data_IF_422664875596
#
_entry.id   IF_422664875596
#
_cell.length_a   1.000
_cell.length_b   1.000
_cell.length_c   1.000
_cell.angle_alpha   90.00
_cell.angle_beta   90.00
_cell.angle_gamma   90.00
#
_symmetry.space_group_name_H-M   'P 1'
#
loop_
_entity.id
_entity.type
_entity.pdbx_description
1 polymer ?
#
# COMPACT_ATOMS: atom_id res chain seq x y z
N UNK A 1 -19.10 33.10 6.80
CA UNK A 1 -18.48 31.71 7.13
C UNK A 1 -17.07 31.70 8.01
N UNK A 2 -16.43 31.11 8.98
CA UNK A 2 -15.99 31.09 9.58
C UNK A 2 -14.69 30.56 8.31
N UNK A 3 -13.65 30.53 8.58
CA UNK A 3 -12.62 30.02 7.36
C UNK A 3 -12.25 28.28 7.83
N UNK A 4 -11.92 27.72 7.29
CA UNK A 4 -11.54 25.73 8.16
C UNK A 4 -10.05 26.51 8.05
N UNK A 5 -9.17 26.24 8.90
CA UNK A 5 -8.08 25.73 9.04
C UNK A 5 -7.22 24.79 8.64
N UNK A 6 -6.17 24.78 7.54
CA UNK A 6 -5.83 23.54 6.78
C UNK A 6 -4.22 23.90 6.72
N UNK A 7 -3.67 23.39 7.17
CA UNK A 7 -2.09 22.61 7.04
C UNK A 7 -1.36 21.99 6.14
N UNK A 8 -0.57 22.33 4.98
CA UNK A 8 0.32 20.81 4.14
C UNK A 8 1.27 21.04 4.94
N UNK A 9 1.69 19.54 4.89
CA UNK A 9 2.93 19.29 5.37
C UNK A 9 3.71 18.57 4.14
N UNK A 10 4.31 19.38 3.77
CA UNK A 10 5.33 18.79 2.21
C UNK A 10 6.61 18.51 2.50
N UNK A 11 6.49 17.24 1.99
CA UNK A 11 8.15 16.75 1.85
C UNK A 11 8.60 16.74 1.07
N UNK A 12 9.84 17.55 0.94
CA UNK A 12 10.06 17.96 -0.43
C UNK A 12 11.00 17.29 -0.88
N UNK A 13 11.67 15.66 -0.52
CA UNK A 13 12.48 14.28 -1.24
C UNK A 13 11.26 13.52 -1.52
N UNK A 14 10.21 13.71 -1.76
CA UNK A 14 9.63 12.52 -1.71
C UNK A 14 9.37 12.19 -3.27
N UNK A 15 9.07 10.81 -3.92
CA UNK A 15 8.68 10.87 -5.69
C UNK A 15 9.92 11.05 -5.95
N UNK A 16 9.87 11.30 -7.55
CA UNK A 16 10.77 11.38 -8.23
C UNK A 16 10.81 13.11 -9.37
N UNK A 17 9.83 14.30 -8.91
CA UNK A 17 9.70 15.31 -9.47
C UNK A 17 9.88 16.10 -8.50
N UNK A 18 10.74 17.51 -9.14
CA UNK A 18 10.65 18.49 -8.51
C UNK A 18 9.33 19.32 -7.63
N UNK A 19 9.56 19.76 -5.91
CA UNK A 19 8.85 19.78 -5.11
C UNK A 19 8.32 21.73 -5.45
N UNK A 20 9.34 21.87 -6.05
CA UNK A 20 9.54 23.67 -5.77
C UNK A 20 8.07 24.45 -6.36
N UNK A 21 7.51 23.41 -7.52
CA UNK A 21 6.13 24.25 -8.25
C UNK A 21 5.15 23.82 -7.00
N UNK A 22 5.07 22.83 -5.87
CA UNK A 22 3.94 22.36 -5.16
C UNK A 22 2.94 23.64 -4.75
N UNK A 23 4.21 24.69 -3.92
CA UNK A 23 3.47 25.60 -2.86
C UNK A 23 2.75 26.34 -3.90
N UNK A 24 3.51 27.16 -4.92
CA UNK A 24 2.48 27.36 -6.04
C UNK A 24 1.49 27.23 -6.95
N UNK A 25 1.35 25.76 -6.82
CA UNK A 25 0.16 25.42 -7.17
C UNK A 25 -1.02 25.05 -6.47
N UNK A 26 -0.68 24.88 -4.76
CA UNK A 26 -1.55 25.21 -3.87
C UNK A 26 -2.34 26.56 -3.59
N UNK A 27 -1.09 27.27 -3.59
CA UNK A 27 -1.31 29.33 -3.83
C UNK A 27 -2.80 29.14 -4.78
N UNK A 28 -2.24 28.92 -5.82
CA UNK A 28 -3.21 29.41 -7.17
C UNK A 28 -4.50 28.39 -6.97
N UNK A 29 -4.63 27.26 -6.77
CA UNK A 29 -5.85 26.66 -7.21
C UNK A 29 -6.61 26.11 -5.58
N UNK A 30 -5.63 26.56 -4.34
CA UNK A 30 -6.93 26.15 -3.20
C UNK A 30 -7.83 27.27 -2.98
N UNK A 31 -8.89 27.08 -2.45
CA UNK A 31 -10.27 28.14 -2.48
C UNK A 31 -9.94 28.94 -1.06
N UNK A 32 -9.58 30.32 -1.58
CA UNK A 32 -8.96 30.97 -0.39
C UNK A 32 -9.98 31.65 0.66
N UNK A 33 -10.75 31.85 -0.04
CA UNK A 33 -11.95 31.92 1.02
C UNK A 33 -12.84 31.23 1.92
N UNK A 34 -12.74 29.81 1.88
CA UNK A 34 -12.93 29.10 2.29
C UNK A 34 -11.92 28.42 3.14
N UNK A 35 -10.90 28.78 3.35
CA UNK A 35 -9.65 27.84 3.99
C UNK A 35 -8.60 29.55 4.32
N UNK A 36 -8.29 28.96 5.80
CA UNK A 36 -7.02 29.81 6.36
C UNK A 36 -5.87 28.91 6.37
N UNK A 37 -4.88 29.14 5.38
CA UNK A 37 -4.11 27.78 5.02
C UNK A 37 -2.62 28.44 5.44
N UNK A 38 -1.79 27.14 5.45
CA UNK A 38 -0.40 27.03 6.15
C UNK A 38 0.09 25.92 5.31
N UNK A 39 1.44 26.35 5.36
CA UNK A 39 2.41 24.98 4.67
C UNK A 39 3.72 24.82 5.59
N UNK A 40 3.72 23.78 5.98
CA UNK A 40 4.89 23.50 6.66
C UNK A 40 5.65 22.38 5.83
N UNK A 41 6.66 22.44 6.00
CA UNK A 41 8.26 21.46 5.53
C UNK A 41 8.73 20.21 6.20
N UNK A 42 8.58 19.07 6.19
CA UNK A 42 9.46 18.28 6.66
C UNK A 42 10.99 18.56 6.55
N UNK A 43 11.79 17.88 7.18
CA UNK A 43 13.37 18.15 7.37
C UNK A 43 13.89 16.77 8.04
N UNK A 44 12.81 15.56 8.47
CA UNK A 44 13.95 14.51 8.93
C UNK A 44 12.19 13.35 9.10
N UNK A 45 12.98 11.84 8.89
CA UNK A 45 11.88 10.82 9.14
C UNK A 45 11.11 11.60 10.30
N UNK A 46 9.85 11.15 10.80
CA UNK A 46 9.44 11.30 11.66
C UNK A 46 8.40 12.88 11.79
N UNK A 47 9.23 14.12 10.75
CA UNK A 47 9.36 15.05 11.35
C UNK A 47 7.78 15.47 10.95
N UNK A 48 7.05 14.70 9.68
CA UNK A 48 5.21 15.01 9.31
C UNK A 48 4.64 14.57 10.13
N UNK A 49 4.98 13.74 11.52
CA UNK A 49 4.13 13.01 12.12
C UNK A 49 4.04 14.23 13.56
N UNK A 50 4.85 14.60 14.10
CA UNK A 50 5.36 15.80 14.73
C UNK A 50 4.25 17.20 14.37
N UNK A 51 4.50 17.77 13.13
CA UNK A 51 4.18 18.62 12.54
C UNK A 51 2.11 18.10 12.93
N UNK A 52 2.13 16.97 12.35
CA UNK A 52 0.45 16.50 12.51
C UNK A 52 0.11 16.65 13.86
N UNK A 53 0.46 16.26 14.34
CA UNK A 53 0.46 15.97 16.25
C UNK A 53 -0.34 17.48 16.76
N UNK A 54 1.16 18.21 16.73
CA UNK A 54 1.04 19.98 16.97
C UNK A 54 -0.05 21.12 15.89
N UNK A 55 0.03 20.53 14.94
CA UNK A 55 -1.22 20.79 13.92
C UNK A 55 -2.85 20.70 14.79
N UNK A 56 -2.90 19.26 15.25
CA UNK A 56 -4.00 18.85 15.82
C UNK A 56 -4.50 19.49 16.89
N UNK A 57 -3.48 19.79 17.73
CA UNK A 57 -3.69 20.60 19.20
C UNK A 57 -3.90 21.72 19.35
N UNK A 58 -3.47 22.48 17.76
CA UNK A 58 -3.64 23.73 17.73
C UNK A 58 -5.03 23.44 16.93
N UNK A 59 -6.09 22.83 16.88
CA UNK A 59 -7.64 22.80 16.44
C UNK A 59 -7.45 23.00 15.07
N UNK A 60 -6.56 22.42 14.20
CA UNK A 60 -6.59 22.45 12.62
C UNK A 60 -7.48 21.79 11.87
N UNK A 61 -8.29 22.45 11.25
CA UNK A 61 -9.41 21.32 10.96
C UNK A 61 -8.99 20.36 10.10
N UNK A 62 -8.06 20.37 8.45
CA UNK A 62 -7.69 19.37 8.12
C UNK A 62 -5.56 19.74 7.76
N UNK A 63 -5.50 18.48 8.26
CA UNK A 63 -4.19 18.48 7.88
C UNK A 63 -3.86 17.67 6.81
N UNK A 64 -2.86 17.92 5.85
CA UNK A 64 -2.64 17.64 4.61
C UNK A 64 -1.27 17.18 4.10
N UNK A 65 -1.23 15.86 3.83
CA UNK A 65 -0.06 15.22 3.08
C UNK A 65 0.28 15.36 1.77
N UNK A 66 1.60 16.09 1.89
CA UNK A 66 1.73 16.13 0.49
C UNK A 66 3.13 15.16 0.44
N UNK A 67 3.03 14.16 -0.06
CA UNK A 67 4.21 13.48 -0.04
C UNK A 67 4.15 11.87 -0.35
N UNK A 68 4.79 10.63 -0.23
CA UNK A 68 4.70 9.28 -0.64
C UNK A 68 3.62 8.31 0.41
N UNK A 69 3.68 7.59 0.31
CA UNK A 69 2.83 6.53 1.49
C UNK A 69 3.63 6.69 2.56
N UNK A 70 4.82 6.98 3.30
CA UNK A 70 5.64 7.44 4.19
C UNK A 70 4.96 8.39 5.00
N UNK A 71 4.66 9.39 4.08
CA UNK A 71 4.57 11.20 4.28
C UNK A 71 2.78 10.54 4.96
N UNK A 72 2.22 10.31 4.09
CA UNK A 72 0.70 9.75 4.50
C UNK A 72 0.37 9.23 5.60
N UNK A 73 1.33 8.31 6.13
CA UNK A 73 1.55 7.45 6.79
C UNK A 73 1.46 8.03 8.35
N UNK A 74 2.83 9.07 8.49
CA UNK A 74 2.94 9.63 9.55
C UNK A 74 1.93 10.75 9.75
N UNK A 75 1.48 11.10 8.85
CA UNK A 75 0.00 11.96 9.49
C UNK A 75 -0.96 11.44 10.18
N UNK A 76 -0.93 10.67 9.21
CA UNK A 76 -2.60 9.82 9.56
C UNK A 76 -2.83 8.69 11.43
N UNK A 77 -1.35 8.58 11.53
CA UNK A 77 -1.06 8.02 12.52
C UNK A 77 -1.28 9.13 13.48
N UNK A 78 -0.81 10.17 13.30
CA UNK A 78 -0.96 11.33 14.64
C UNK A 78 -2.71 12.01 14.73
N UNK A 79 -3.13 11.45 13.15
CA UNK A 79 -4.88 12.05 13.32
C UNK A 79 -5.40 11.07 13.97
N UNK A 80 -4.79 9.43 13.97
CA UNK A 80 -5.77 8.80 14.55
C UNK A 80 -6.68 9.21 15.61
N UNK A 81 -8.11 8.77 15.74
CA UNK A 81 -8.82 9.74 16.40
C UNK A 81 -9.45 10.96 17.15
N UNK A 82 -9.37 11.61 16.42
CA UNK A 82 -9.11 12.82 16.30
C UNK A 82 -10.15 13.79 16.01
N UNK A 83 -10.58 15.03 15.79
CA UNK A 83 -11.53 15.45 14.77
C UNK A 83 -10.84 15.99 13.79
N UNK A 84 -9.49 15.92 13.89
CA UNK A 84 -8.90 16.99 12.21
C UNK A 84 -8.38 15.73 11.58
N UNK A 85 -9.33 16.15 9.73
CA UNK A 85 -9.42 15.19 8.73
C UNK A 85 -7.70 15.21 8.19
N UNK A 86 -7.61 13.80 7.52
CA UNK A 86 -5.81 13.78 7.06
C UNK A 86 -6.96 14.20 5.68
N UNK A 87 -5.92 15.14 5.00
CA UNK A 87 -5.97 15.47 3.36
C UNK A 87 -4.88 14.44 2.43
N UNK A 88 -5.10 14.28 1.24
CA UNK A 88 -3.79 13.62 0.64
C UNK A 88 -3.51 14.28 -0.58
N UNK A 89 -2.04 14.96 -0.76
CA UNK A 89 -1.93 15.22 -2.02
C UNK A 89 -0.56 14.50 -2.38
N UNK A 90 -0.83 13.04 -2.96
CA UNK A 90 -0.26 12.06 -3.97
C UNK A 90 1.28 12.35 -4.42
N UNK A 91 2.44 12.41 -3.59
CA UNK A 91 3.36 12.63 -4.78
C UNK A 91 4.48 11.76 -4.95
N UNK A 92 4.46 10.38 -3.94
CA UNK A 92 4.93 8.91 -4.09
C UNK A 92 5.20 8.32 -5.27
N UNK A 93 5.73 7.22 -5.61
CA UNK A 93 5.69 5.61 -6.31
C UNK A 93 4.70 5.15 -6.34
N UNK A 94 4.24 4.69 -5.15
CA UNK A 94 2.79 3.65 -4.82
C UNK A 94 1.59 4.75 -4.61
N UNK A 95 1.00 5.54 -3.83
CA UNK A 95 0.35 6.15 -3.36
C UNK A 95 -1.10 5.59 -2.58
N UNK A 96 -0.56 4.14 -2.20
CA UNK A 96 -1.46 3.05 -2.01
C UNK A 96 -2.96 3.34 -1.41
N UNK A 97 -3.22 4.27 -0.02
CA UNK A 97 -4.24 4.79 0.41
C UNK A 97 -4.63 6.25 -0.85
N UNK A 98 -3.75 6.60 -1.32
CA UNK A 98 -4.87 7.60 -2.36
C UNK A 98 -4.93 6.96 -3.59
N UNK A 99 -4.95 5.95 -3.61
CA UNK A 99 -5.45 4.93 -5.08
C UNK A 99 -6.90 4.57 -4.91
N UNK A 100 -6.51 4.06 -3.16
CA UNK A 100 -7.76 2.83 -2.62
C UNK A 100 -8.98 4.19 -2.51
N UNK A 101 -8.65 5.49 -2.02
CA UNK A 101 -9.72 6.47 -1.84
C UNK A 101 -10.04 6.94 -3.12
N UNK A 102 -9.51 6.77 -4.43
CA UNK A 102 -9.59 7.03 -5.71
C UNK A 102 -9.37 8.28 -5.89
N UNK A 103 -8.25 9.29 -5.11
CA UNK A 103 -7.81 10.75 -5.38
C UNK A 103 -7.20 10.69 -6.56
N UNK A 104 -7.26 11.95 -7.25
CA UNK A 104 -6.44 12.01 -8.50
C UNK A 104 -5.15 12.03 -7.73
N UNK A 105 -4.44 11.41 -9.32
CA UNK A 105 -2.58 11.23 -8.87
C UNK A 105 -1.91 12.44 -9.45
N UNK A 106 -2.71 13.89 -9.89
CA UNK A 106 -2.13 14.78 -10.19
C UNK A 106 -2.27 15.69 -8.63
N UNK A 107 -1.29 17.15 -8.66
CA UNK A 107 -1.43 17.91 -7.47
C UNK A 107 -2.82 18.42 -7.78
N UNK A 108 -2.92 19.11 -9.18
CA UNK A 108 -4.32 19.92 -9.29
C UNK A 108 -5.18 19.17 -8.79
N UNK A 109 -5.73 17.90 -9.20
CA UNK A 109 -7.02 17.19 -8.71
C UNK A 109 -6.97 17.42 -7.76
N UNK A 110 -6.28 16.64 -6.69
CA UNK A 110 -5.95 16.56 -5.82
C UNK A 110 -6.40 17.78 -4.98
N UNK A 111 -6.09 19.08 -4.84
CA UNK A 111 -6.44 20.22 -4.56
C UNK A 111 -7.99 20.41 -5.00
N UNK A 112 -8.30 19.92 -5.88
CA UNK A 112 -9.88 20.13 -6.46
C UNK A 112 -10.70 19.13 -5.44
N UNK A 113 -9.91 18.20 -5.13
CA UNK A 113 -11.31 17.24 -3.76
C UNK A 113 -10.96 18.43 -2.95
N UNK A 114 -10.11 18.41 -2.08
CA UNK A 114 -9.79 18.98 -1.15
C UNK A 114 -10.39 20.87 -0.96
N UNK A 115 -10.69 21.36 -2.06
CA UNK A 115 -12.13 22.45 -1.99
C UNK A 115 -13.44 22.31 -2.01
N UNK A 116 -14.01 20.93 -2.17
CA UNK A 116 -15.18 20.41 -2.30
C UNK A 116 -14.92 19.86 -0.83
N UNK A 117 -14.27 19.03 0.02
CA UNK A 117 -14.14 19.28 1.82
C UNK A 117 -14.94 18.09 2.06
N UNK A 118 -15.18 16.81 1.37
CA UNK A 118 -16.10 15.85 1.97
C UNK A 118 -15.51 15.08 2.90
N UNK A 119 -15.73 15.07 3.65
CA UNK A 119 -14.72 14.34 4.84
C UNK A 119 -15.64 12.91 5.01
N UNK A 120 -14.75 11.82 5.04
CA UNK A 120 -15.73 10.51 5.75
C UNK A 120 -14.93 10.14 6.87
N UNK A 121 -15.40 9.60 7.86
CA UNK A 121 -15.14 8.49 9.12
C UNK A 121 -14.51 6.71 8.35
N UNK A 122 -13.15 7.09 8.67
CA UNK A 122 -12.92 5.49 7.84
C UNK A 122 -12.57 4.61 9.16
N UNK A 123 -12.34 2.87 8.82
CA UNK A 123 -11.63 2.15 9.88
C UNK A 123 -10.15 2.21 9.35
N UNK A 124 -9.61 2.04 10.23
CA UNK A 124 -7.98 1.79 10.02
C UNK A 124 -7.32 0.18 11.28
N UNK A 125 -6.46 -0.63 10.90
CA UNK A 125 -6.42 -1.49 11.04
C UNK A 125 -5.03 -1.42 12.22
N UNK A 126 -5.10 -2.54 12.98
CA UNK A 126 -3.86 -2.09 14.14
C UNK A 126 -3.23 -3.53 14.18
N UNK A 127 -1.74 -3.63 13.82
CA UNK A 127 -1.24 -4.94 13.96
C UNK A 127 -0.47 -4.95 15.06
N UNK A 128 -0.26 -5.39 16.69
CA UNK A 128 0.33 -5.27 17.98
C UNK A 128 -0.43 -4.12 18.37
N UNK A 129 0.45 -3.38 18.50
CA UNK A 129 0.45 -1.69 18.71
C UNK A 129 0.72 -0.88 17.97
N UNK A 130 1.12 -1.47 15.88
CA UNK A 130 1.65 -0.45 15.01
C UNK A 130 0.20 -0.37 14.46
N UNK A 131 -0.69 0.91 14.24
CA UNK A 131 -1.81 1.56 13.62
C UNK A 131 -1.59 1.42 11.35
N UNK A 132 -2.31 0.61 10.94
CA UNK A 132 -2.31 0.59 9.30
C UNK A 132 -3.20 0.99 8.72
N UNK A 133 -3.30 1.70 7.83
CA UNK A 133 -4.21 1.77 6.43
C UNK A 133 -4.36 1.19 5.82
N UNK A 134 -3.41 0.86 5.09
CA UNK A 134 -3.69 -0.03 3.75
C UNK A 134 -3.57 -1.62 4.16
N UNK A 135 -2.23 -1.99 4.31
CA UNK A 135 -2.12 -3.13 4.89
C UNK A 135 -1.23 -3.52 6.36
N UNK A 136 -1.83 -5.06 6.29
CA UNK A 136 -0.34 -5.52 7.19
C UNK A 136 -0.36 -6.69 6.97
N UNK A 137 0.95 -7.59 7.04
CA UNK A 137 1.33 -8.93 6.50
C UNK A 137 2.39 -9.24 7.54
N UNK A 138 2.62 -10.48 6.68
CA UNK A 138 4.07 -11.74 7.48
C UNK A 138 4.05 -12.64 5.95
N UNK A 139 5.26 -13.48 6.22
CA UNK A 139 5.81 -14.56 5.11
C UNK A 139 6.68 -13.18 4.38
N UNK A 140 6.22 -14.10 2.92
CA UNK A 140 6.79 -13.06 1.99
C UNK A 140 6.85 -11.26 2.06
N UNK A 141 5.31 -10.72 1.89
CA UNK A 141 4.94 -9.87 2.25
C UNK A 141 5.90 -8.92 3.35
N UNK A 142 6.06 -9.35 4.27
CA UNK A 142 7.33 -8.77 5.40
C UNK A 142 8.79 -8.67 4.74
N UNK A 143 9.01 -10.22 4.26
CA UNK A 143 10.11 -10.06 3.68
C UNK A 143 10.32 -9.08 2.43
N UNK A 144 9.46 -8.39 1.70
CA UNK A 144 10.27 -8.08 0.40
C UNK A 144 9.79 -6.27 1.10
N UNK A 145 9.26 -5.78 1.69
CA UNK A 145 9.07 -4.62 3.25
C UNK A 145 10.29 -4.50 3.49
N UNK A 146 10.82 -5.60 4.40
CA UNK A 146 12.20 -5.43 4.37
C UNK A 146 12.97 -5.24 3.62
N UNK A 147 13.41 -5.95 2.49
CA UNK A 147 14.02 -5.50 1.34
C UNK A 147 14.06 -4.48 0.65
N UNK A 148 12.84 -3.80 0.60
CA UNK A 148 12.58 -2.33 -0.43
C UNK A 148 13.21 -1.09 1.07
N UNK A 149 12.61 -1.97 2.41
CA UNK A 149 13.38 -0.91 3.29
C UNK A 149 15.20 -0.24 3.44
N UNK A 150 15.69 -1.67 2.99
CA UNK A 150 17.28 -1.57 3.16
C UNK A 150 17.44 -1.03 1.47
N UNK A 151 16.94 -1.65 0.61
CA UNK A 151 17.76 -1.29 -0.94
C UNK A 151 17.49 0.20 -0.89
N UNK A 152 16.58 1.26 -0.07
CA UNK A 152 16.80 2.19 -0.59
C UNK A 152 16.06 2.45 -1.61
N UNK A 153 15.88 3.83 -2.86
CA UNK A 153 15.13 4.36 -3.45
C UNK A 153 15.40 4.07 -5.00
N UNK A 154 16.51 3.19 -4.90
CA UNK A 154 17.32 2.99 -6.32
C UNK A 154 16.00 1.87 -6.85
N UNK A 155 15.37 2.23 -8.36
CA UNK A 155 15.34 1.67 -9.06
C UNK A 155 13.95 0.19 -9.13
N UNK A 156 12.93 0.85 -8.97
CA UNK A 156 11.92 -0.08 -9.47
C UNK A 156 12.35 -1.51 -9.96
N UNK A 157 12.55 -1.12 -11.34
CA UNK A 157 12.58 -2.79 -12.27
C UNK A 157 13.48 -3.64 -11.72
N UNK A 158 15.05 -3.27 -11.32
CA UNK A 158 16.05 -3.87 -10.26
C UNK A 158 15.27 -4.42 -8.50
N UNK A 159 14.75 -3.70 -7.84
CA UNK A 159 13.71 -3.89 -6.92
C UNK A 159 12.91 -5.59 -7.53
N UNK A 160 11.76 -5.29 -8.76
CA UNK A 160 11.30 -6.65 -9.07
C UNK A 160 11.90 -7.98 -9.71
N UNK A 161 13.12 -7.88 -10.24
CA UNK A 161 13.79 -8.64 -10.61
C UNK A 161 14.31 -9.57 -9.29
N UNK A 162 15.07 -8.51 -7.89
CA UNK A 162 15.39 -9.18 -7.06
C UNK A 162 13.85 -9.75 -5.92
N UNK A 163 12.99 -9.28 -5.96
CA UNK A 163 11.37 -9.17 -5.80
C UNK A 163 11.34 -11.21 -6.24
N UNK A 164 11.36 -11.31 -7.39
CA UNK A 164 10.85 -12.56 -8.20
C UNK A 164 12.23 -13.42 -8.01
N UNK A 165 13.52 -13.22 -8.01
CA UNK A 165 14.39 -14.07 -7.45
C UNK A 165 14.35 -14.86 -6.52
N UNK A 166 14.00 -13.76 -5.26
CA UNK A 166 14.38 -14.11 -3.65
C UNK A 166 13.11 -15.12 -3.20
N UNK A 167 11.59 -14.72 -4.28
CA UNK A 167 10.53 -15.18 -4.10
C UNK A 167 10.73 -16.62 -4.24
N UNK A 168 11.66 -17.27 -5.40
CA UNK A 168 11.97 -18.39 -6.13
C UNK A 168 12.89 -19.31 -4.78
N UNK A 169 13.31 -18.38 -3.85
CA UNK A 169 13.90 -19.05 -2.18
C UNK A 169 13.77 -19.17 -1.02
N UNK A 170 12.10 -18.73 -1.61
CA UNK A 170 11.66 -18.29 0.38
C UNK A 170 10.65 -19.34 0.41
N UNK A 171 10.98 -19.69 1.77
CA UNK A 171 10.90 -20.85 2.39
C UNK A 171 8.87 -20.47 3.10
N UNK A 172 7.72 -21.02 2.52
CA UNK A 172 6.52 -20.94 3.42
C UNK A 172 6.23 -21.60 4.34
N UNK A 173 6.13 -20.76 5.31
CA UNK A 173 6.04 -20.72 6.87
C UNK A 173 4.48 -21.71 7.23
N UNK A 174 3.98 -21.80 7.91
CA UNK A 174 2.55 -22.25 8.67
C UNK A 174 1.87 -21.33 9.84
N UNK A 175 1.14 -20.65 9.64
CA UNK A 175 0.28 -19.73 10.78
C UNK A 175 -0.65 -20.75 11.33
N UNK A 176 -0.92 -19.99 12.29
CA UNK A 176 -2.27 -20.84 13.07
C UNK A 176 -3.12 -19.63 13.40
N UNK A 177 -4.22 -19.63 13.05
CA UNK A 177 -5.26 -18.47 12.73
C UNK A 177 -6.89 -17.99 13.71
N UNK A 178 -6.53 -17.81 14.96
CA UNK A 178 -7.51 -17.61 15.38
C UNK A 178 -8.96 -16.52 15.09
N UNK A 179 -9.74 -16.43 14.77
CA UNK A 179 -10.26 -15.49 13.90
C UNK A 179 -11.78 -15.20 14.52
N UNK A 180 -12.23 -13.79 14.58
CA UNK A 180 -13.30 -13.51 15.44
C UNK A 180 -13.46 -14.72 17.13
N UNK A 181 -12.10 -14.72 17.65
CA UNK A 181 -12.39 -15.98 18.69
C UNK A 181 -13.50 -17.15 18.85
N UNK A 182 -13.28 -17.80 17.28
CA UNK A 182 -13.33 -18.95 16.77
C UNK A 182 -12.16 -19.84 16.87
N UNK A 183 -12.55 -21.55 16.54
CA UNK A 183 -11.38 -22.18 16.43
C UNK A 183 -10.07 -21.59 15.57
N UNK A 184 -9.43 -22.10 16.19
CA UNK A 184 -7.80 -21.83 15.62
C UNK A 184 -7.55 -22.82 14.71
N UNK A 185 -7.52 -22.49 13.18
CA UNK A 185 -6.99 -23.46 11.81
C UNK A 185 -5.69 -23.13 11.23
N UNK A 186 -5.09 -24.42 11.49
CA UNK A 186 -3.87 -23.66 10.47
C UNK A 186 -3.48 -23.32 8.77
N UNK A 187 -2.87 -22.45 8.51
CA UNK A 187 -2.97 -22.34 7.24
C UNK A 187 -1.16 -21.82 6.50
N UNK A 188 -1.01 -22.85 5.75
CA UNK A 188 0.48 -22.93 5.02
C UNK A 188 0.76 -21.74 4.30
N UNK A 189 1.33 -20.92 4.49
CA UNK A 189 1.22 -19.30 3.85
C UNK A 189 2.63 -19.42 3.12
N UNK A 190 2.73 -18.55 1.91
CA UNK A 190 4.23 -18.06 1.13
C UNK A 190 3.56 -16.71 1.83
N UNK A 191 2.42 -16.27 1.78
CA UNK A 191 1.60 -14.80 2.12
C UNK A 191 0.81 -14.67 2.96
N UNK A 192 0.61 -13.93 4.37
CA UNK A 192 -0.49 -13.92 4.54
C UNK A 192 0.06 -12.47 4.99
N UNK A 193 -1.44 -11.74 4.34
CA UNK A 193 -1.92 -10.20 4.33
C UNK A 193 -3.36 -10.20 4.96
N UNK A 194 -3.16 -8.96 5.60
CA UNK A 194 -4.59 -7.96 6.35
C UNK A 194 -4.71 -6.97 5.90
N UNK A 195 -5.76 -7.01 5.08
CA UNK A 195 -5.90 -5.69 4.06
C UNK A 195 -7.05 -4.70 4.79
N UNK A 196 -7.13 -3.46 5.54
CA UNK A 196 -8.42 -2.71 5.29
C UNK A 196 -8.60 -1.82 3.94
N UNK A 197 -7.66 -1.94 3.00
CA UNK A 197 -7.59 -1.52 1.80
C UNK A 197 -7.22 -1.97 1.15
N UNK A 198 -7.62 -1.78 -0.67
CA UNK A 198 -7.70 -3.00 -1.51
C UNK A 198 -6.20 -2.89 -2.04
N UNK A 199 -5.04 -2.36 -1.78
CA UNK A 199 -3.97 -2.45 -3.02
C UNK A 199 -2.64 -1.81 -2.02
N UNK A 200 -1.80 -2.68 -1.95
CA UNK A 200 -0.46 -2.01 -1.33
C UNK A 200 0.25 -0.73 -2.44
N UNK A 201 -0.38 -0.12 -3.39
CA UNK A 201 -0.03 0.98 -4.66
C UNK A 201 0.19 0.41 -5.55
N UNK A 202 0.28 1.52 -6.36
CA UNK A 202 0.71 1.20 -8.39
C UNK A 202 -0.46 0.15 -9.16
N UNK A 203 -1.69 0.22 -8.03
CA UNK A 203 -2.77 -0.78 -8.71
C UNK A 203 -2.29 -2.26 -8.64
N UNK A 204 -1.38 -2.32 -7.45
CA UNK A 204 -1.79 -4.03 -7.22
C UNK A 204 -2.51 -4.16 -6.22
N UNK A 205 -3.40 -4.61 -6.71
CA UNK A 205 -4.22 -5.13 -5.49
C UNK A 205 -4.78 -6.66 -4.98
N UNK A 206 -3.94 -6.83 -3.73
CA UNK A 206 -4.13 -7.81 -2.89
C UNK A 206 -5.59 -8.22 -2.06
N UNK A 207 -6.09 -7.09 -2.32
CA UNK A 207 -7.60 -7.50 -1.29
C UNK A 207 -8.64 -6.39 -2.39
N UNK A 208 -9.15 -6.60 -3.57
CA UNK A 208 -9.96 -6.12 -4.58
C UNK A 208 -10.86 -5.37 -3.78
N UNK A 209 -11.68 -6.37 -2.91
CA UNK A 209 -13.09 -5.86 -2.32
C UNK A 209 -13.04 -5.60 -1.03
N UNK A 210 -11.42 -5.24 -0.35
CA UNK A 210 -11.51 -4.19 0.91
C UNK A 210 -11.94 -2.74 0.62
N UNK A 211 -12.83 -2.20 1.77
CA UNK A 211 -13.29 -1.82 2.14
C UNK A 211 -13.25 -1.05 3.42
N UNK A 212 -13.13 0.18 3.53
CA UNK A 212 -12.47 0.77 4.91
C UNK A 212 -14.03 1.70 5.96
N UNK A 213 -14.55 1.01 5.92
CA UNK A 213 -16.17 1.63 5.93
C UNK A 213 -17.06 0.42 6.64
N UNK A 214 -16.77 -0.94 6.33
CA UNK A 214 -17.80 -1.61 6.28
C UNK A 214 -17.32 -2.42 7.78
N UNK A 215 -16.37 -2.31 8.41
CA UNK A 215 -15.96 -2.54 10.35
C UNK A 215 -15.26 -3.80 9.80
N UNK A 216 -14.50 -3.95 8.94
CA UNK A 216 -13.77 -5.40 8.86
C UNK A 216 -12.49 -5.52 8.21
N UNK A 217 -11.75 -6.22 8.07
CA UNK A 217 -10.43 -6.41 7.52
C UNK A 217 -10.74 -7.61 6.67
N UNK A 218 -9.97 -7.37 5.29
CA UNK A 218 -9.93 -8.70 4.74
C UNK A 218 -8.51 -9.46 4.58
N UNK A 219 -8.81 -10.74 4.92
CA UNK A 219 -7.49 -11.91 5.39
C UNK A 219 -7.27 -12.20 4.09
N UNK A 220 -5.76 -12.28 3.86
CA UNK A 220 -5.69 -13.07 2.36
C UNK A 220 -4.49 -13.84 2.57
N UNK A 221 -4.89 -14.70 2.49
CA UNK A 221 -3.53 -16.03 2.84
C UNK A 221 -3.23 -16.89 1.09
N UNK A 222 -2.22 -16.49 0.88
CA UNK A 222 -1.60 -17.14 -0.71
C UNK A 222 -1.14 -18.65 -0.26
N UNK A 223 -1.21 -19.74 -0.54
CA UNK A 223 -0.64 -20.89 -0.62
C UNK A 223 0.70 -20.42 -1.39
N UNK A 224 1.35 -21.38 -1.23
CA UNK A 224 2.54 -21.74 -1.49
C UNK A 224 2.27 -22.05 -3.38
N UNK A 225 3.14 -22.25 -4.24
CA UNK A 225 2.78 -21.90 -5.54
C UNK A 225 4.12 -22.48 -6.30
N UNK A 226 3.77 -22.82 -7.79
CA UNK A 226 5.02 -23.25 -8.34
C UNK A 226 5.51 -21.99 -9.25
N UNK A 227 6.79 -21.67 -9.76
CA UNK A 227 7.25 -20.55 -10.40
C UNK A 227 6.95 -20.44 -11.60
N UNK A 228 6.64 -21.48 -12.27
CA UNK A 228 5.56 -21.22 -13.18
C UNK A 228 3.96 -20.76 -13.37
N UNK A 229 3.41 -20.82 -12.15
CA UNK A 229 2.27 -19.55 -11.59
C UNK A 229 2.49 -18.04 -11.48
N UNK A 230 3.48 -17.85 -10.70
CA UNK A 230 4.33 -16.56 -10.13
C UNK A 230 3.62 -15.82 -11.48
N UNK A 231 3.65 -15.52 -13.10
CA UNK A 231 3.24 -14.73 -13.90
C UNK A 231 1.84 -14.16 -13.60
N UNK A 232 0.88 -15.71 -12.99
CA UNK A 232 -0.58 -15.69 -13.33
C UNK A 232 -0.77 -14.23 -12.19
N UNK A 233 -0.44 -15.01 -11.17
CA UNK A 233 -0.09 -13.95 -9.42
C UNK A 233 -0.09 -12.82 -9.67
N UNK A 234 1.40 -12.36 -10.62
CA UNK A 234 1.10 -10.97 -11.01
C UNK A 234 -0.06 -10.30 -11.68
N UNK A 235 -0.34 -10.71 -12.54
CA UNK A 235 -1.32 -10.54 -13.31
C UNK A 235 -2.66 -10.57 -12.79
N UNK A 236 -3.16 -11.62 -11.48
CA UNK A 236 -4.46 -11.23 -10.71
C UNK A 236 -4.31 -9.99 -9.82
N UNK A 237 -3.30 -9.81 -9.32
CA UNK A 237 -3.04 -8.64 -8.41
C UNK A 237 -3.17 -7.26 -9.24
N UNK A 238 -2.77 -7.21 -10.54
CA UNK A 238 -3.00 -5.97 -11.45
C UNK A 238 -4.25 -5.83 -11.93
N UNK A 239 -4.95 -7.30 -11.90
CA UNK A 239 -6.52 -7.19 -12.93
C UNK A 239 -7.66 -7.27 -11.93
N UNK A 240 -7.21 -7.50 -10.43
CA UNK A 240 -8.04 -7.14 -9.56
C UNK A 240 -9.01 -8.86 -9.39
N UNK A 241 -8.31 -9.64 -9.75
CA UNK A 241 -8.56 -11.24 -10.01
C UNK A 241 -7.99 -12.17 -8.89
N UNK A 242 -7.20 -11.62 -7.64
CA UNK A 242 -6.21 -12.52 -7.06
C UNK A 242 -7.27 -13.29 -6.39
N UNK A 243 -8.60 -12.82 -5.93
CA UNK A 243 -9.60 -13.50 -5.10
C UNK A 243 -10.15 -14.23 -5.45
N UNK A 244 -10.11 -14.78 -6.35
CA UNK A 244 -10.87 -15.68 -8.00
C UNK A 244 -9.38 -17.06 -8.14
N UNK A 245 -8.23 -17.27 -7.83
CA UNK A 245 -6.97 -17.53 -7.84
C UNK A 245 -7.36 -18.68 -6.74
N UNK A 246 -7.32 -20.03 -7.21
CA UNK A 246 -7.42 -21.50 -6.27
C UNK A 246 -6.90 -21.48 -4.69
N UNK A 247 -5.50 -20.46 -4.96
CA UNK A 247 -4.52 -20.57 -4.44
C UNK A 247 -4.60 -19.36 -3.56
N UNK A 248 -5.55 -19.07 -3.43
CA UNK A 248 -5.85 -17.49 -2.18
C UNK A 248 -6.66 -17.97 -1.98
N UNK A 249 -7.08 -17.97 -0.43
CA UNK A 249 -8.18 -17.95 0.48
C UNK A 249 -8.32 -16.44 1.08
N UNK A 250 -9.42 -16.11 0.72
CA UNK A 250 -9.75 -14.89 1.24
C UNK A 250 -11.34 -15.01 2.22
N UNK A 251 -11.09 -14.12 3.23
CA UNK A 251 -12.57 -14.56 3.98
C UNK A 251 -11.91 -12.78 4.92
N UNK A 252 -13.03 -12.41 5.47
CA UNK A 252 -13.44 -10.94 6.63
C UNK A 252 -13.58 -11.69 7.78
N UNK A 253 -12.48 -10.52 8.61
CA UNK A 253 -12.79 -10.65 9.84
C UNK A 253 -12.18 -9.22 10.93
N UNK A 254 -12.43 -9.19 12.18
CA UNK A 254 -12.44 -7.75 12.92
C UNK A 254 -11.49 -7.82 14.07
N UNK A 255 -10.85 -9.57 14.44
CA UNK A 255 -10.21 -9.73 15.56
C UNK A 255 -9.33 -10.87 14.76
N UNK A 256 -8.03 -11.09 14.75
CA UNK A 256 -7.38 -12.33 14.54
C UNK A 256 -6.08 -12.18 15.32
N UNK A 257 -6.02 -13.54 16.00
CA UNK A 257 -4.42 -13.63 16.62
C UNK A 257 -4.15 -14.96 15.64
N UNK A 258 -2.95 -14.51 15.37
CA UNK A 258 -1.77 -15.37 14.71
C UNK A 258 -0.48 -15.89 15.37
N UNK A 259 -1.07 -17.01 15.34
CA UNK A 259 0.99 -17.94 15.77
C UNK A 259 0.86 -18.60 14.98
N UNK A 260 2.57 -18.37 14.98
CA UNK A 260 4.02 -19.01 14.23
C UNK A 260 5.19 -19.61 15.20
N UNK A 261 5.50 -20.60 14.17
CA UNK A 261 6.81 -21.21 15.08
C UNK A 261 7.34 -21.13 15.95
N UNK A 262 8.11 -19.37 15.24
CA UNK A 262 9.60 -18.85 15.68
C UNK A 262 9.11 -17.42 15.41
N UNK A 263 9.41 -16.40 16.33
CA UNK A 263 10.00 -14.77 15.71
C UNK A 263 10.16 -14.66 14.70
N UNK A 264 9.41 -13.46 13.87
CA UNK A 264 10.15 -13.28 12.52
C UNK A 264 9.61 -11.19 12.20
N UNK A 265 9.76 -11.10 11.20
CA UNK A 265 9.26 -9.89 10.26
C UNK A 265 7.55 -9.85 10.33
N UNK A 266 7.14 -8.94 10.60
CA UNK A 266 5.76 -8.31 10.51
C UNK A 266 6.06 -6.75 9.35
N UNK A 267 5.24 -6.47 8.74
CA UNK A 267 5.17 -5.06 8.26
C UNK A 267 3.52 -4.38 8.47
N UNK A 268 3.78 -3.14 8.64
CA UNK A 268 2.22 -2.48 8.23
C UNK A 268 2.43 -0.76 7.49
N UNK A 269 1.70 -1.08 6.60
CA UNK A 269 1.82 0.12 5.24
C UNK A 269 3.40 0.02 4.89
N UNK A 270 4.13 -1.23 4.86
CA UNK A 270 5.01 -1.76 3.90
C UNK A 270 6.34 -0.89 5.29
N UNK A 271 6.26 -0.67 6.26
CA UNK A 271 7.03 -0.50 7.51
C UNK A 271 7.56 -1.84 8.52
N UNK A 272 8.67 -2.18 8.12
CA UNK A 272 9.28 -3.52 8.56
C UNK A 272 9.40 -3.62 10.20
N UNK A 273 8.57 -4.54 11.16
CA UNK A 273 8.91 -4.23 12.33
C UNK A 273 9.53 -6.08 12.69
N UNK A 274 9.95 -6.19 13.76
CA UNK A 274 10.41 -7.77 14.58
C UNK A 274 9.13 -7.91 15.23
N UNK A 275 8.53 -9.20 15.18
CA UNK A 275 7.40 -9.45 16.09
C UNK A 275 7.75 -10.75 16.78
N UNK A 276 7.00 -11.23 17.98
CA UNK A 276 7.23 -12.75 18.66
C UNK A 276 6.47 -13.62 18.04
N UNK A 277 6.09 -14.90 18.54
CA UNK A 277 5.37 -15.52 17.73
C UNK A 277 3.99 -15.36 17.76
N UNK A 278 3.03 -14.69 18.83
CA UNK A 278 2.01 -14.67 18.29
C UNK A 278 1.82 -12.98 18.10
N UNK A 279 1.23 -12.70 17.07
CA UNK A 279 0.72 -11.41 16.50
C UNK A 279 -0.66 -11.29 16.33
N UNK A 280 -1.33 -9.93 16.90
CA UNK A 280 -2.50 -9.57 17.01
C UNK A 280 -3.16 -8.61 16.00
N UNK A 281 -3.87 -8.23 15.38
CA UNK A 281 -4.66 -8.12 14.35
C UNK A 281 -6.21 -7.63 14.21
N UNK A 282 -6.53 -6.36 14.64
CA UNK A 282 -7.78 -6.04 15.33
C UNK A 282 -8.53 -4.80 13.92
N UNK A 283 -9.41 -4.57 13.72
CA UNK A 283 -10.38 -3.15 13.16
C UNK A 283 -10.34 -2.40 14.01
N UNK A 284 -10.23 -1.14 13.68
CA UNK A 284 -10.98 0.07 14.55
C UNK A 284 -11.88 0.91 13.69
N UNK A 285 -13.13 0.78 14.04
CA UNK A 285 -13.93 1.23 13.21
C UNK A 285 -14.12 3.24 13.45
N UNK A 286 -13.90 3.83 12.57
CA UNK A 286 -14.29 4.99 12.00
C UNK A 286 -13.40 5.76 12.35
N UNK A 287 -11.86 5.68 13.22
CA UNK A 287 -11.06 5.97 13.68
C UNK A 287 -10.02 7.47 12.85
N UNK A 288 -10.71 7.50 11.83
CA UNK A 288 -9.36 8.24 10.65
C UNK A 288 -10.78 8.85 10.10
N UNK A 289 -10.60 10.66 10.38
CA UNK A 289 -11.44 11.16 9.34
C UNK A 289 -10.90 11.92 8.18
N UNK A 290 -11.37 11.46 6.85
CA UNK A 290 -10.04 11.85 5.50
C UNK A 290 -11.18 12.35 4.31
N UNK A 291 -10.71 13.02 4.04
CA UNK A 291 -11.01 14.00 2.25
C UNK A 291 -10.95 12.82 1.27
N UNK A 292 -12.13 12.75 1.22
CA UNK A 292 -12.58 11.58 -0.26
C UNK A 292 -13.33 12.14 -1.36
N UNK A 293 -12.73 11.62 -2.40
CA UNK A 293 -12.99 12.13 -3.67
C UNK A 293 -14.49 11.85 -3.92
N UNK A 294 -15.43 13.08 -4.26
CA UNK A 294 -17.14 12.40 -4.24
C UNK A 294 -17.32 11.82 -5.76
N UNK A 295 -16.53 11.82 -6.23
CA UNK A 295 -16.56 11.30 -7.61
C UNK A 295 -15.74 10.15 -7.85
N UNK A 296 -15.48 9.42 -6.77
CA UNK A 296 -14.85 8.02 -6.98
C UNK A 296 -15.92 6.86 -7.84
N UNK A 297 -16.78 7.43 -7.39
CA UNK A 297 -17.34 6.03 -8.33
C UNK A 297 -17.52 6.09 -10.05
N UNK A 298 -17.06 6.96 -10.62
CA UNK A 298 -17.55 7.78 -12.12
C UNK A 298 -16.11 7.45 -12.59
N UNK A 299 -14.84 7.07 -12.13
CA UNK A 299 -13.67 7.25 -13.04
C UNK A 299 -13.18 6.23 -13.05
N UNK A 300 -13.19 5.50 -14.29
CA UNK A 300 -12.25 4.24 -14.86
C UNK A 300 -11.29 4.46 -15.18
N UNK A 301 -9.88 4.03 -14.32
CA UNK A 301 -8.49 4.64 -14.48
C UNK A 301 -8.27 3.50 -15.75
N UNK A 302 -7.07 4.79 -16.35
CA UNK A 302 -5.83 3.52 -17.30
C UNK A 302 -4.78 3.23 -16.62
N UNK A 303 -4.33 2.34 -17.35
CA UNK A 303 -2.93 1.60 -17.06
C UNK A 303 -2.15 2.67 -16.46
N UNK A 304 -1.29 2.04 -15.26
CA UNK A 304 0.04 3.34 -15.04
C UNK A 304 1.29 2.09 -15.87
N UNK A 305 2.18 2.79 -15.81
CA UNK A 305 3.80 2.45 -15.86
C UNK A 305 3.87 1.15 -15.55
N UNK A 306 3.70 0.94 -14.27
CA UNK A 306 4.11 -0.54 -13.82
C UNK A 306 3.19 -1.32 -14.00
N UNK A 307 1.99 -1.39 -14.22
CA UNK A 307 0.87 -2.15 -14.43
C UNK A 307 1.41 -3.04 -16.36
N UNK A 308 2.07 -1.70 -17.06
CA UNK A 308 2.75 -1.70 -18.42
C UNK A 308 3.56 -2.27 -18.48
N UNK A 309 4.77 -1.89 -17.21
CA UNK A 309 5.95 -3.10 -16.95
C UNK A 309 6.00 -4.39 -16.50
N UNK A 310 4.75 -4.67 -15.72
CA UNK A 310 4.63 -6.16 -15.54
C UNK A 310 3.70 -6.85 -16.62
N UNK A 311 2.94 -6.32 -17.22
CA UNK A 311 2.45 -7.02 -18.28
C UNK A 311 3.21 -7.11 -19.67
N UNK A 312 4.24 -6.37 -19.98
CA UNK A 312 5.00 -6.66 -20.87
C UNK A 312 6.40 -8.08 -20.36
N UNK A 313 6.98 -7.49 -19.25
CA UNK A 313 7.63 -8.89 -18.60
C UNK A 313 7.04 -10.54 -18.08
N UNK A 314 5.79 -10.21 -18.13
CA UNK A 314 5.16 -11.49 -18.16
C UNK A 314 4.60 -11.97 -19.56
N UNK A 315 4.64 -11.09 -20.25
CA UNK A 315 4.25 -11.49 -21.86
C UNK A 315 5.89 -12.01 -22.17
N UNK A 316 6.82 -11.59 -22.13
CA UNK A 316 8.22 -12.24 -22.56
C UNK A 316 8.04 -13.70 -21.77
N UNK A 317 7.51 -13.38 -20.26
CA UNK A 317 7.81 -14.91 -19.61
C UNK A 317 6.92 -16.12 -20.35
N UNK A 318 5.76 -15.49 -20.71
CA UNK A 318 4.82 -16.55 -21.58
C UNK A 318 5.29 -16.84 -23.08
N UNK A 319 5.88 -15.92 -24.02
CA UNK A 319 6.89 -16.38 -25.24
C UNK A 319 7.68 -17.63 -24.39
N UNK A 320 8.33 -17.47 -23.19
CA UNK A 320 9.87 -18.32 -23.02
C UNK A 320 8.89 -19.45 -22.61
N UNK A 321 7.35 -19.36 -22.15
CA UNK A 321 7.14 -20.21 -21.53
C UNK A 321 6.43 -21.46 -23.38
N UNK A 322 5.93 -20.55 -23.82
CA UNK A 322 5.41 -21.53 -25.38
C UNK A 322 6.70 -22.14 -25.67
N UNK A 323 7.84 -21.56 -25.75
CA UNK A 323 8.92 -22.42 -26.18
C UNK A 323 9.16 -23.17 -25.54
N UNK A 324 9.11 -23.32 -23.91
CA UNK A 324 9.87 -24.01 -23.60
C UNK A 324 9.09 -25.67 -23.48
N UNK A 325 7.82 -25.38 -23.11
CA UNK A 325 6.79 -26.56 -23.50
C UNK A 325 7.15 -27.37 -24.29
N UNK A 326 7.59 -26.98 -25.60
CA UNK A 326 7.80 -27.65 -26.83
C UNK A 326 9.04 -28.87 -27.05
N UNK A 327 9.95 -28.22 -26.23
CA UNK A 327 11.62 -28.86 -26.23
C UNK A 327 11.86 -28.72 -24.96
N UNK A 328 12.76 -29.64 -23.88
CA UNK A 328 13.23 -29.84 -22.82
C UNK A 328 14.81 -29.23 -22.97
N UNK A 329 15.47 -29.95 -24.39
CA UNK A 329 16.79 -29.12 -24.37
C UNK A 329 16.89 -27.91 -24.84
N UNK A 330 15.82 -27.05 -25.76
CA UNK A 330 16.07 -25.48 -25.50
C UNK A 330 15.92 -24.96 -24.18
N UNK A 331 14.97 -25.67 -22.60
CA UNK A 331 15.01 -25.10 -22.06
C UNK A 331 16.11 -24.18 -21.26
N UNK A 332 17.38 -24.86 -21.13
CA UNK A 332 18.41 -24.33 -20.54
C UNK A 332 19.09 -23.13 -21.35
N UNK A 333 18.96 -23.12 -22.71
CA UNK A 333 20.03 -22.15 -23.52
C UNK A 333 18.93 -20.87 -23.62
N UNK A 334 18.05 -21.43 -23.41
CA UNK A 334 16.73 -19.96 -23.76
C UNK A 334 17.14 -18.97 -21.99
N UNK A 335 16.97 -19.69 -21.12
CA UNK A 335 17.06 -19.33 -20.06
C UNK A 335 18.55 -18.69 -19.53
N UNK A 336 19.51 -19.34 -20.26
CA UNK A 336 20.84 -18.81 -20.52
C UNK A 336 21.12 -17.48 -21.03
N UNK A 337 20.58 -17.82 -22.41
CA UNK A 337 20.68 -16.54 -22.87
C UNK A 337 19.90 -15.03 -22.87
N UNK A 338 18.73 -15.70 -22.20
CA UNK A 338 17.81 -14.16 -21.31
C UNK A 338 18.84 -14.05 -20.45
N UNK A 339 19.66 -14.53 -19.81
CA UNK A 339 20.06 -14.24 -18.49
C UNK A 339 21.47 -13.15 -19.27
N UNK A 340 21.93 -13.69 -20.32
CA UNK A 340 22.90 -13.09 -20.92
C UNK A 340 22.77 -11.91 -21.46
N UNK A 341 21.36 -11.81 -22.48
CA UNK A 341 21.12 -10.37 -23.00
C UNK A 341 21.04 -9.56 -21.96
N UNK A 342 20.46 -9.45 -20.92
CA UNK A 342 20.36 -8.65 -19.41
C UNK A 342 21.38 -8.05 -19.09
N UNK A 343 22.80 -8.90 -19.19
CA UNK A 343 23.58 -8.90 -18.24
C UNK A 343 24.74 -7.57 -19.22
N UNK A 344 24.21 -7.75 -20.33
CA UNK A 344 25.42 -7.24 -20.97
C UNK A 344 24.88 -5.72 -21.80
#
# INVERSE_FOLDING_TARGET
MTKRRIVFIINPISGTGSKDVIPSLIERHIEKESYDMNMRFTEYAGHASEIATQSKDDGVDIVVAVGGDGTVNEVARALIDSPTALGIIPCGSGNGLARHLMLPMNVKGAIEVLNVGLIHELDYGVINEHPFFCTCGMGFDAFISKKFADAGKRGMMTYLENVLREGLSYEPDTYELTIDGNSTEPYKAFLLSVANASQYGNDAYIAPQASMTDGLLDVVIMEPFDMLEAPQVGLDLLNKTLDKSSRIKCFKAKDIVIHRSKPGMIHYDGDPVEAGTEVHVAIHNKGIRVVVNPLADKKRRRPNMMQTAFSEFFNDLNVVREEVVTNPVKRVKAINNYIQNKLS
#
